data_IF_953862471524
#
_entry.id   IF_953862471524
#
_cell.length_a   1.000
_cell.length_b   1.000
_cell.length_c   1.000
_cell.angle_alpha   90.00
_cell.angle_beta   90.00
_cell.angle_gamma   90.00
#
_symmetry.space_group_name_H-M   'P 1'
#
loop_
_entity.id
_entity.type
_entity.pdbx_description
1 polymer ?
#
# COMPACT_ATOMS: atom_id res chain seq x y z
N UNK A 1 13.09 11.68 13.19
CA UNK A 1 11.97 10.80 12.62
C UNK A 1 13.06 10.37 10.91
N UNK A 2 13.03 11.72 10.29
CA UNK A 2 12.89 11.74 8.82
C UNK A 2 14.61 11.08 8.38
N UNK A 3 15.35 11.01 9.28
CA UNK A 3 16.65 10.69 8.98
C UNK A 3 16.92 9.52 9.92
N UNK A 4 16.07 8.46 10.31
CA UNK A 4 15.89 7.50 11.70
C UNK A 4 16.77 7.65 12.84
N UNK A 5 17.14 8.81 12.68
CA UNK A 5 18.03 9.59 14.04
C UNK A 5 17.50 9.78 15.44
N UNK A 6 15.96 9.49 15.30
CA UNK A 6 15.59 10.02 16.18
C UNK A 6 14.19 9.07 16.31
N UNK A 7 13.49 8.35 17.51
CA UNK A 7 12.28 7.78 17.10
C UNK A 7 11.02 8.58 17.94
N UNK A 8 9.90 8.67 17.67
CA UNK A 8 8.71 8.97 18.71
C UNK A 8 8.85 8.55 20.02
N UNK A 9 8.58 8.91 21.20
CA UNK A 9 8.11 8.12 22.23
C UNK A 9 6.73 7.54 22.96
N UNK A 10 5.85 8.61 21.93
CA UNK A 10 4.68 8.34 22.19
C UNK A 10 4.40 9.44 20.62
N UNK A 11 2.72 9.28 20.45
CA UNK A 11 2.09 9.84 19.55
C UNK A 11 0.47 9.63 20.05
N UNK A 12 -0.53 10.80 19.64
CA UNK A 12 -1.77 10.62 19.62
C UNK A 12 -2.46 9.57 18.53
N UNK A 13 -3.30 8.77 18.91
CA UNK A 13 -4.13 8.33 18.56
C UNK A 13 -4.91 8.43 17.02
N UNK A 14 -4.30 7.71 15.98
CA UNK A 14 -5.21 7.64 15.10
C UNK A 14 -6.05 6.92 14.77
N UNK A 15 -7.55 7.36 14.60
CA UNK A 15 -8.54 6.57 13.59
C UNK A 15 -8.29 7.00 12.05
N UNK A 16 -8.56 6.35 11.15
CA UNK A 16 -8.26 6.30 9.92
C UNK A 16 -9.48 5.90 9.22
N UNK A 17 -10.11 6.65 7.95
CA UNK A 17 -11.44 6.34 7.73
C UNK A 17 -10.91 6.18 5.95
N UNK A 18 -10.23 5.26 5.33
CA UNK A 18 -9.77 4.90 3.70
C UNK A 18 -10.88 5.44 2.64
N UNK A 19 -9.79 6.44 2.38
CA UNK A 19 -11.27 7.08 0.52
C UNK A 19 -10.36 6.92 -0.39
N UNK A 20 -8.93 6.17 -0.34
CA UNK A 20 -8.14 5.61 -1.28
C UNK A 20 -7.51 4.43 -0.90
N UNK A 21 -8.00 3.00 -1.78
CA UNK A 21 -7.36 2.02 -1.61
C UNK A 21 -5.65 2.12 -2.17
N UNK A 22 -4.54 1.77 -1.91
CA UNK A 22 -3.65 1.55 -2.22
C UNK A 22 -2.35 2.27 -1.32
N UNK A 23 -2.50 3.13 -0.49
CA UNK A 23 -1.41 3.68 0.25
C UNK A 23 -1.21 2.52 1.43
N UNK A 24 -1.77 1.69 1.97
CA UNK A 24 -2.19 1.23 3.23
C UNK A 24 -1.80 2.07 4.49
N UNK A 25 -2.27 3.39 4.66
CA UNK A 25 -2.96 3.77 5.59
C UNK A 25 -3.37 3.76 6.94
N UNK A 26 -4.23 2.90 6.22
CA UNK A 26 -5.22 2.06 6.94
C UNK A 26 -4.67 1.06 8.25
N UNK A 27 -3.65 0.36 7.80
CA UNK A 27 -2.86 -0.72 8.54
C UNK A 27 -1.28 -0.24 8.33
N UNK A 28 -0.58 0.40 8.33
CA UNK A 28 0.75 1.40 7.85
C UNK A 28 1.08 1.57 9.08
N UNK A 29 2.34 2.09 9.51
CA UNK A 29 3.12 3.15 10.35
C UNK A 29 4.32 3.76 9.67
N UNK A 30 4.05 4.00 8.84
CA UNK A 30 4.75 4.86 7.29
C UNK A 30 4.17 5.65 6.99
N UNK A 31 4.85 6.90 6.03
CA UNK A 31 4.60 7.38 5.30
C UNK A 31 5.84 8.34 4.31
N UNK A 32 5.42 9.11 3.70
CA UNK A 32 6.01 9.63 2.26
C UNK A 32 5.88 11.60 2.43
N UNK A 33 7.19 11.83 3.23
CA UNK A 33 6.90 13.75 2.90
C UNK A 33 7.83 13.96 1.86
N UNK A 34 7.27 14.75 0.80
CA UNK A 34 7.76 15.23 -0.41
C UNK A 34 8.10 17.36 0.55
N UNK A 35 9.46 17.49 -0.29
CA UNK A 35 9.92 18.78 0.13
C UNK A 35 10.12 19.50 -0.92
N UNK A 36 9.59 20.25 -1.82
CA UNK A 36 9.61 20.56 -3.03
C UNK A 36 11.14 21.45 -3.06
N UNK A 37 11.01 22.63 -1.91
CA UNK A 37 12.14 23.20 -2.06
C UNK A 37 13.44 22.52 -2.73
N UNK A 38 13.86 21.40 -2.20
CA UNK A 38 15.22 20.52 -2.52
C UNK A 38 15.21 19.54 -2.57
N UNK A 39 13.68 19.19 -3.94
CA UNK A 39 13.37 17.79 -4.71
C UNK A 39 13.33 16.64 -3.81
N UNK A 40 13.48 16.61 -2.40
CA UNK A 40 13.48 15.45 -1.59
C UNK A 40 12.21 14.68 -1.47
N UNK A 41 11.95 13.09 -1.56
CA UNK A 41 10.91 12.44 -1.14
C UNK A 41 11.39 11.50 -0.39
N UNK A 42 11.05 11.58 1.05
CA UNK A 42 11.35 11.19 2.00
C UNK A 42 10.92 10.05 2.96
N UNK A 43 10.81 8.74 3.16
CA UNK A 43 10.10 7.44 3.84
C UNK A 43 10.54 8.01 5.11
N UNK A 44 9.37 7.60 6.00
CA UNK A 44 9.71 7.42 7.51
C UNK A 44 8.86 6.23 7.90
N UNK A 45 9.36 5.73 9.17
CA UNK A 45 8.06 4.66 9.67
C UNK A 45 7.92 4.71 11.34
N UNK A 46 7.34 4.65 11.36
CA UNK A 46 7.95 4.30 13.41
C UNK A 46 6.71 3.52 14.09
N UNK A 47 6.54 2.52 15.01
CA UNK A 47 5.31 1.81 15.11
C UNK A 47 4.21 2.58 16.34
N UNK A 48 4.80 3.57 16.54
CA UNK A 48 3.34 4.68 17.42
C UNK A 48 2.91 4.94 16.46
N UNK A 49 2.65 4.99 14.85
CA UNK A 49 1.86 5.81 14.10
C UNK A 49 0.37 4.33 13.49
N UNK A 50 1.18 3.73 13.58
CA UNK A 50 -0.18 2.59 13.43
C UNK A 50 -1.51 3.35 14.09
N UNK A 51 -2.90 2.89 13.34
CA UNK A 51 -3.99 3.61 13.22
C UNK A 51 -4.50 2.35 14.42
N UNK A 52 -5.24 3.08 15.80
CA UNK A 52 -6.08 2.29 16.46
C UNK A 52 -7.12 1.61 16.41
N UNK A 53 -7.81 2.18 15.32
CA UNK A 53 -9.09 1.95 14.29
C UNK A 53 -9.11 2.24 12.85
N UNK A 54 -9.32 1.50 12.62
CA UNK A 54 -9.47 2.13 10.67
C UNK A 54 -11.11 1.26 10.15
N UNK A 55 -11.37 2.57 9.47
CA UNK A 55 -12.91 2.16 9.15
C UNK A 55 -12.81 2.08 7.32
N UNK A 56 -12.72 0.99 6.85
CA UNK A 56 -12.75 0.34 5.59
C UNK A 56 -14.13 0.36 5.13
N UNK A 57 -14.76 1.21 4.35
CA UNK A 57 -16.13 1.78 3.47
C UNK A 57 -16.30 1.83 1.84
N UNK A 58 -16.11 0.55 1.33
CA UNK A 58 -15.85 0.78 -0.10
C UNK A 58 -16.74 2.12 -0.65
N UNK A 59 -17.60 2.34 -0.08
CA UNK A 59 -18.45 3.64 -0.57
C UNK A 59 -17.34 4.71 -0.85
N UNK A 60 -16.52 4.65 0.11
CA UNK A 60 -16.00 6.13 0.27
C UNK A 60 -15.29 6.40 -1.21
N UNK A 61 -14.74 4.88 -1.88
CA UNK A 61 -13.86 4.88 -3.05
C UNK A 61 -14.67 5.51 -4.27
N UNK A 62 -15.81 5.00 -4.24
CA UNK A 62 -16.78 5.29 -5.31
C UNK A 62 -16.48 6.28 -6.28
N UNK A 63 -16.39 7.58 -5.75
CA UNK A 63 -15.84 8.82 -6.14
C UNK A 63 -14.07 9.09 -7.24
N UNK A 64 -13.34 7.81 -6.33
CA UNK A 64 -12.14 7.93 -7.41
C UNK A 64 -12.02 7.76 -8.53
N UNK A 65 -11.26 8.54 -9.55
CA UNK A 65 -11.78 8.72 -10.62
C UNK A 65 -10.90 7.50 -11.28
N UNK A 66 -11.36 7.15 -12.41
CA UNK A 66 -10.62 5.70 -13.14
C UNK A 66 -9.25 5.41 -12.97
N UNK A 67 -8.74 6.97 -13.18
CA UNK A 67 -7.49 7.25 -13.66
C UNK A 67 -6.28 6.82 -11.95
N UNK A 68 -6.96 7.17 -11.15
CA UNK A 68 -6.31 6.62 -9.77
C UNK A 68 -6.57 5.62 -9.37
N UNK A 69 -7.90 5.30 -10.25
CA UNK A 69 -8.02 3.63 -9.32
C UNK A 69 -7.35 2.50 -10.06
N UNK A 70 -6.68 2.80 -11.64
CA UNK A 70 -5.98 1.84 -12.51
C UNK A 70 -4.71 2.15 -11.86
N UNK A 71 -4.03 3.23 -11.13
CA UNK A 71 -2.53 3.63 -11.14
C UNK A 71 -2.65 3.16 -9.20
N UNK A 72 -3.47 3.56 -8.53
CA UNK A 72 -3.41 2.70 -7.12
C UNK A 72 -3.43 0.65 -7.48
N UNK A 73 -4.22 0.21 -8.08
CA UNK A 73 -3.94 -1.36 -7.96
C UNK A 73 -2.70 -1.09 -8.91
N UNK A 74 -2.24 -0.76 -10.06
CA UNK A 74 -0.89 -1.10 -10.71
C UNK A 74 0.24 -0.49 -9.32
N UNK A 75 -0.06 0.37 -8.50
CA UNK A 75 1.00 0.07 -7.20
C UNK A 75 0.66 -0.98 -6.33
N UNK A 76 -0.54 -1.50 -6.02
CA UNK A 76 -0.96 -2.44 -5.10
C UNK A 76 -0.42 -3.96 -5.71
N UNK A 77 -0.16 -4.05 -6.89
CA UNK A 77 0.46 -5.29 -7.71
C UNK A 77 2.24 -4.73 -7.37
N UNK A 78 2.62 -4.04 -7.38
CA UNK A 78 4.11 -3.76 -7.39
C UNK A 78 4.30 -4.23 -5.92
N UNK A 79 3.44 -3.68 -5.09
CA UNK A 79 3.77 -3.77 -3.37
C UNK A 79 3.57 -5.30 -3.23
N UNK A 80 2.79 -6.55 -4.02
CA UNK A 80 2.82 -7.80 -3.72
C UNK A 80 4.12 -8.23 -4.74
N UNK A 81 4.60 -7.79 -5.70
CA UNK A 81 5.52 -8.38 -6.61
C UNK A 81 6.90 -8.66 -6.13
N UNK A 82 7.24 -6.73 -5.11
CA UNK A 82 8.70 -6.74 -4.86
C UNK A 82 8.36 -8.11 -3.67
N UNK A 83 7.53 -8.26 -3.35
CA UNK A 83 7.61 -8.77 -2.00
C UNK A 83 7.59 -10.76 -2.28
N UNK A 84 7.23 -10.71 -3.91
CA UNK A 84 6.91 -12.13 -4.39
C UNK A 84 8.39 -12.71 -4.78
N UNK A 85 9.09 -11.55 -5.60
CA UNK A 85 10.18 -11.63 -6.17
C UNK A 85 11.19 -11.64 -6.07
N UNK A 86 11.39 -12.69 -4.10
CA UNK A 86 12.76 -13.65 -3.62
C UNK A 86 13.37 -14.17 -3.72
N UNK A 87 14.49 -14.44 -3.79
CA UNK A 87 14.84 -15.64 -3.57
C UNK A 87 14.38 -16.45 -2.53
N UNK A 88 14.43 -16.53 -1.28
CA UNK A 88 13.87 -17.09 -0.37
C UNK A 88 12.64 -17.11 0.33
N UNK A 89 11.76 -17.86 0.00
CA UNK A 89 10.19 -17.64 -0.14
C UNK A 89 9.88 -18.91 0.17
N UNK A 90 8.16 -19.35 0.81
CA UNK A 90 7.85 -20.29 1.02
C UNK A 90 6.54 -20.60 0.10
N UNK A 91 6.33 -21.87 -0.24
CA UNK A 91 5.59 -22.01 -1.28
C UNK A 91 3.71 -21.61 -0.86
N UNK A 92 3.59 -21.50 0.50
CA UNK A 92 2.42 -20.85 0.90
C UNK A 92 2.21 -19.17 0.93
N UNK A 93 3.36 -18.81 0.92
CA UNK A 93 3.73 -17.51 0.92
C UNK A 93 3.71 -16.78 -0.96
N UNK A 94 4.29 -17.95 -1.57
CA UNK A 94 4.05 -18.09 -3.30
C UNK A 94 2.77 -18.06 -3.34
N UNK A 95 1.76 -18.76 -3.08
CA UNK A 95 0.18 -18.99 -3.15
C UNK A 95 -0.57 -17.70 -2.47
N UNK A 96 -0.19 -17.16 -1.64
CA UNK A 96 -1.17 -15.77 -1.20
C UNK A 96 -0.47 -14.87 -2.02
N UNK A 97 0.73 -14.66 -2.68
CA UNK A 97 0.82 -13.52 -3.40
C UNK A 97 0.21 -13.64 -4.71
N UNK A 98 0.04 -14.77 -5.68
CA UNK A 98 -0.21 -14.99 -6.69
C UNK A 98 -1.99 -15.06 -6.69
N UNK A 99 -2.40 -15.45 -5.70
CA UNK A 99 -3.60 -15.48 -5.05
C UNK A 99 -3.96 -13.99 -5.13
N UNK A 100 -3.62 -12.65 -4.49
CA UNK A 100 -3.80 -11.27 -4.19
C UNK A 100 -3.37 -10.60 -5.67
N UNK A 101 -2.80 -11.21 -6.62
CA UNK A 101 -2.26 -10.71 -7.97
C UNK A 101 -3.49 -11.11 -8.92
N UNK A 102 -3.97 -12.03 -8.94
CA UNK A 102 -5.32 -12.51 -9.46
C UNK A 102 -6.74 -11.71 -9.26
N UNK A 103 -6.96 -11.69 -7.86
CA UNK A 103 -7.23 -10.65 -7.06
C UNK A 103 -7.61 -9.24 -7.85
N UNK A 104 -6.52 -8.61 -7.67
CA UNK A 104 -5.79 -7.44 -8.00
C UNK A 104 -6.72 -7.38 -9.65
N UNK A 105 -6.12 -7.97 -10.52
CA UNK A 105 -6.05 -8.52 -11.74
C UNK A 105 -7.72 -8.43 -11.89
N UNK A 106 -8.59 -8.95 -11.50
CA UNK A 106 -9.95 -8.97 -12.14
C UNK A 106 -10.80 -7.98 -11.20
N UNK A 107 -10.41 -8.09 -9.79
CA UNK A 107 -11.72 -6.28 -9.92
C UNK A 107 -11.22 -5.27 -10.08
N UNK A 108 -9.74 -4.60 -10.38
CA UNK A 108 -9.81 -3.38 -11.21
C UNK A 108 -10.25 -3.77 -12.36
N UNK A 109 -10.32 -4.38 -13.35
CA UNK A 109 -11.08 -4.58 -14.11
C UNK A 109 -12.92 -3.82 -13.93
N UNK A 110 -13.00 -4.97 -13.22
CA UNK A 110 -14.85 -4.55 -13.03
C UNK A 110 -14.85 -2.91 -12.22
N UNK A 111 -13.71 -2.94 -11.43
CA UNK A 111 -14.20 -1.64 -10.96
C UNK A 111 -13.72 -0.16 -11.60
N UNK A 112 -12.72 -0.70 -12.79
CA UNK A 112 -12.98 0.59 -14.09
C UNK A 112 -13.81 0.73 -15.00
N UNK A 113 -14.72 -0.91 -15.01
CA UNK A 113 -15.77 -0.66 -15.72
C UNK A 113 -17.07 0.14 -14.84
N UNK A 114 -17.49 -0.14 -14.09
CA UNK A 114 -18.43 0.51 -13.11
C UNK A 114 -17.79 0.70 -11.75
N UNK A 115 -17.72 1.82 -11.20
CA UNK A 115 -16.79 2.51 -10.15
C UNK A 115 -17.72 1.98 -8.91
N UNK A 116 -18.50 2.07 -8.62
CA UNK A 116 -19.69 2.47 -7.87
C UNK A 116 -19.70 0.59 -7.86
N UNK A 117 -18.81 -0.44 -7.99
CA UNK A 117 -19.11 -1.92 -7.59
C UNK A 117 -18.78 -2.46 -6.54
N UNK A 118 -19.57 -2.50 -5.50
CA UNK A 118 -19.39 -2.59 -3.97
C UNK A 118 -18.52 -3.61 -4.05
N UNK A 119 -18.68 -4.82 -4.36
CA UNK A 119 -17.92 -5.99 -4.63
C UNK A 119 -16.37 -5.26 -4.30
N UNK A 120 -16.07 -5.51 -5.76
CA UNK A 120 -15.22 -5.10 -6.92
C UNK A 120 -14.22 -3.71 -5.74
N UNK A 121 -14.91 -2.82 -4.92
CA UNK A 121 -14.17 -2.16 -4.64
C UNK A 121 -13.81 -2.71 -2.50
N UNK A 122 -14.77 -3.41 -2.35
CA UNK A 122 -14.52 -3.94 -1.00
C UNK A 122 -13.10 -4.81 -1.78
N UNK A 123 -13.30 -5.74 -2.30
CA UNK A 123 -11.72 -6.80 -2.86
C UNK A 123 -10.68 -5.73 -2.87
N UNK A 124 -10.62 -4.88 -3.38
CA UNK A 124 -9.41 -4.21 -3.75
C UNK A 124 -8.90 -3.18 -2.56
N UNK A 125 -10.08 -2.64 -1.53
CA UNK A 125 -9.22 -2.07 -0.41
C UNK A 125 -8.84 -3.44 0.26
N UNK A 126 -9.30 -4.84 0.23
CA UNK A 126 -8.51 -5.45 1.18
C UNK A 126 -6.94 -5.76 0.22
N UNK A 127 -7.63 -6.26 -0.59
CA UNK A 127 -6.28 -6.80 -1.99
C UNK A 127 -4.79 -5.51 -1.28
N UNK A 128 -5.15 -4.00 -1.44
CA UNK A 128 -4.16 -3.16 -1.45
C UNK A 128 -3.72 -2.99 0.27
N UNK A 129 -4.79 -3.28 1.15
CA UNK A 129 -4.45 -3.51 2.57
C UNK A 129 -3.07 -4.39 2.75
N UNK A 130 -3.46 -5.67 2.23
CA UNK A 130 -2.33 -6.97 2.25
C UNK A 130 -1.16 -6.65 1.66
N UNK A 131 -1.21 -5.92 0.40
CA UNK A 131 -0.15 -5.82 -0.78
C UNK A 131 0.70 -4.38 0.27
N UNK A 132 0.49 -3.36 0.72
CA UNK A 132 0.93 -2.77 1.39
C UNK A 132 1.79 -3.33 2.54
N UNK A 133 1.25 -3.98 3.77
CA UNK A 133 1.54 -3.82 4.78
C UNK A 133 1.98 -4.91 5.19
N UNK A 134 3.53 -5.39 4.22
CA UNK A 134 4.49 -6.48 4.36
C UNK A 134 4.08 -7.68 4.80
N UNK A 135 2.61 -8.03 5.35
CA UNK A 135 2.10 -9.23 5.51
C UNK A 135 2.80 -10.34 4.51
N UNK A 136 2.70 -10.11 3.09
CA UNK A 136 3.36 -11.05 1.99
C UNK A 136 4.83 -11.39 2.42
N UNK A 137 5.45 -10.40 3.12
CA UNK A 137 6.85 -10.89 3.05
C UNK A 137 6.70 -11.98 4.33
N UNK A 138 5.89 -12.10 5.25
CA UNK A 138 6.18 -12.73 6.54
C UNK A 138 6.78 -14.31 5.88
N UNK A 139 7.76 -14.75 5.94
CA UNK A 139 8.74 -16.01 5.90
C UNK A 139 9.20 -16.13 4.43
N UNK A 140 9.51 -14.99 4.10
CA UNK A 140 10.30 -14.72 3.11
C UNK A 140 11.56 -13.64 3.08
N UNK A 141 12.67 -13.68 2.08
CA UNK A 141 13.79 -12.63 2.19
C UNK A 141 13.47 -11.38 1.59
N UNK A 142 12.39 -10.71 1.24
CA UNK A 142 11.43 -9.25 0.53
C UNK A 142 12.36 -8.15 1.75
N UNK A 143 13.37 -7.60 0.79
CA UNK A 143 13.88 -6.06 1.83
C UNK A 143 13.81 -5.41 0.67
N UNK A 144 13.82 -3.64 1.13
CA UNK A 144 14.81 -2.86 0.36
C UNK A 144 13.81 -2.30 -0.65
N UNK A 145 12.07 -2.84 -1.17
CA UNK A 145 11.52 -1.83 -2.47
C UNK A 145 12.07 -1.57 -3.84
N UNK A 146 12.82 -2.16 -4.10
CA UNK A 146 13.66 -1.50 -5.05
C UNK A 146 12.56 -0.88 -5.80
N UNK A 147 11.78 -0.97 -6.31
CA UNK A 147 10.72 -0.04 -7.41
C UNK A 147 10.32 0.89 -7.18
N UNK A 148 9.62 0.72 -5.83
CA UNK A 148 9.61 1.90 -4.94
C UNK A 148 10.81 2.69 -4.65
N UNK A 149 12.33 2.54 -4.37
CA UNK A 149 12.99 3.49 -4.02
C UNK A 149 13.90 4.12 -5.16
N UNK A 150 13.14 3.51 -6.71
CA UNK A 150 13.09 4.17 -7.88
C UNK A 150 12.29 5.33 -8.11
N UNK A 151 11.09 4.37 -7.93
CA UNK A 151 9.45 5.50 -7.87
C UNK A 151 9.84 6.79 -7.19
N UNK A 152 10.14 6.32 -6.04
CA UNK A 152 10.29 7.93 -5.13
C UNK A 152 11.49 8.51 -5.37
N UNK A 153 12.63 8.43 -5.96
CA UNK A 153 13.91 8.89 -6.55
C UNK A 153 13.13 10.20 -7.41
N UNK A 154 12.74 9.15 -8.16
CA UNK A 154 12.16 10.12 -9.97
C UNK A 154 10.79 11.06 -9.48
N UNK A 155 9.74 10.36 -8.59
CA UNK A 155 8.89 11.29 -8.11
C UNK A 155 9.00 12.96 -7.49
N UNK A 156 10.54 12.73 -6.50
CA UNK A 156 10.81 14.18 -6.07
C UNK A 156 11.31 15.24 -7.21
N UNK A 157 11.11 15.35 -8.61
CA UNK A 157 11.51 15.73 -9.87
C UNK A 157 9.99 16.11 -10.43
#
# INVERSE_FOLDING_TARGET
LISYQAFAKEALPIVDILTLAATGSEYDCGGVISRTETNDKIGYMDPHLFPVCSILDPCYTFTVSKKQTAAGCADAMNHVMEQYFTEDTTLLNDGFCEAELKSLMYNTRIALENPEDYRARAELMLDCTYGCNVILALGNSASGWPCHAIEHALSAF
#
